data_IF_187252868084
#
_entry.id   IF_187252868084
#
_cell.length_a   1.000
_cell.length_b   1.000
_cell.length_c   1.000
_cell.angle_alpha   90.00
_cell.angle_beta   90.00
_cell.angle_gamma   90.00
#
_symmetry.space_group_name_H-M   'P 1'
#
loop_
_entity.id
_entity.type
_entity.pdbx_description
1 polymer ?
#
# COMPACT_ATOMS: atom_id res chain seq x y z
N UNK A 1 -42.03 -9.88 14.43
CA UNK A 1 -40.56 -10.20 14.91
C UNK A 1 -40.09 -11.06 15.03
N UNK A 2 -39.66 -11.74 13.56
CA UNK A 2 -38.53 -12.97 13.43
C UNK A 2 -37.55 -11.87 13.33
N UNK A 3 -36.16 -12.88 14.12
CA UNK A 3 -34.98 -12.18 13.56
C UNK A 3 -34.39 -12.83 12.54
N UNK A 4 -33.85 -12.33 11.54
CA UNK A 4 -33.09 -12.35 10.42
C UNK A 4 -32.09 -12.15 10.45
N UNK A 5 -30.86 -13.15 10.65
CA UNK A 5 -29.49 -12.95 10.93
C UNK A 5 -28.70 -13.43 9.70
N UNK A 6 -27.90 -12.17 8.73
CA UNK A 6 -27.37 -12.41 7.67
C UNK A 6 -26.02 -12.18 8.48
N UNK A 7 -25.00 -13.50 7.99
CA UNK A 7 -23.93 -13.20 8.50
C UNK A 7 -22.86 -13.38 6.88
N UNK A 8 -21.66 -12.73 7.15
CA UNK A 8 -20.56 -12.80 5.46
C UNK A 8 -19.54 -13.63 5.64
N UNK A 9 -18.86 -13.97 4.77
CA UNK A 9 -17.82 -14.85 4.99
C UNK A 9 -16.74 -15.02 3.49
N UNK A 10 -15.27 -15.62 3.71
CA UNK A 10 -14.77 -15.49 2.63
C UNK A 10 -14.80 -16.75 1.85
N UNK A 11 -14.94 -17.91 2.72
CA UNK A 11 -14.06 -19.05 2.51
C UNK A 11 -14.91 -20.38 3.68
N UNK A 12 -15.33 -21.43 2.95
CA UNK A 12 -15.98 -22.70 3.19
C UNK A 12 -14.51 -23.05 3.82
N UNK A 13 -15.10 -23.83 5.08
CA UNK A 13 -14.22 -25.03 5.51
C UNK A 13 -14.89 -26.52 5.72
N UNK A 14 -14.51 -27.33 4.81
CA UNK A 14 -14.89 -28.34 4.92
C UNK A 14 -16.39 -28.58 4.32
N UNK A 15 -16.40 -27.56 3.60
CA UNK A 15 -18.43 -27.39 2.81
C UNK A 15 -18.91 -26.52 3.58
N UNK A 16 -18.44 -26.02 4.92
CA UNK A 16 -19.24 -25.36 5.54
C UNK A 16 -18.93 -23.50 5.95
N UNK A 17 -19.74 -22.76 5.87
CA UNK A 17 -18.99 -21.39 6.65
C UNK A 17 -18.57 -21.24 6.92
N UNK A 18 -17.79 -20.73 6.98
CA UNK A 18 -16.19 -20.20 7.71
C UNK A 18 -15.86 -18.81 8.10
N UNK A 19 -16.44 -18.19 9.13
CA UNK A 19 -15.93 -16.52 9.24
C UNK A 19 -14.65 -16.60 10.22
N UNK A 20 -13.85 -17.54 11.02
CA UNK A 20 -12.88 -17.12 11.94
C UNK A 20 -11.60 -16.97 11.30
N UNK A 21 -11.49 -16.76 9.53
CA UNK A 21 -10.23 -15.73 9.29
C UNK A 21 -10.41 -14.60 9.80
N UNK A 22 -12.23 -13.59 10.08
CA UNK A 22 -12.74 -12.06 10.17
C UNK A 22 -11.64 -11.38 11.22
N UNK A 23 -11.26 -12.47 12.31
CA UNK A 23 -10.93 -12.05 13.34
C UNK A 23 -11.78 -11.74 14.50
N UNK A 24 -11.90 -10.82 15.21
CA UNK A 24 -12.84 -9.97 15.53
C UNK A 24 -14.01 -9.24 15.07
N UNK A 25 -14.38 -9.14 13.72
CA UNK A 25 -15.07 -8.75 12.84
C UNK A 25 -16.19 -9.30 13.17
N UNK A 26 -17.56 -8.76 13.23
CA UNK A 26 -18.90 -9.70 13.65
C UNK A 26 -18.98 -10.03 12.39
N UNK A 27 -18.84 -8.92 11.19
CA UNK A 27 -19.21 -9.44 9.65
C UNK A 27 -20.65 -9.93 9.38
N UNK A 28 -21.61 -8.82 10.31
CA UNK A 28 -23.16 -9.94 10.31
C UNK A 28 -24.10 -8.72 10.43
N UNK A 29 -25.62 -8.79 9.97
CA UNK A 29 -26.46 -7.97 9.95
C UNK A 29 -27.69 -8.71 10.99
N UNK A 30 -28.42 -8.17 11.81
CA UNK A 30 -29.58 -8.41 12.41
C UNK A 30 -30.61 -7.73 12.13
N UNK A 31 -31.79 -8.25 11.36
CA UNK A 31 -32.81 -7.44 11.58
C UNK A 31 -34.38 -8.10 12.01
N UNK A 32 -35.16 -7.81 12.04
CA UNK A 32 -36.33 -8.03 13.35
C UNK A 32 -37.30 -7.38 12.24
N UNK A 33 -37.92 -8.32 11.61
CA UNK A 33 -38.70 -8.52 10.56
C UNK A 33 -39.98 -7.75 11.25
N UNK A 34 -41.12 -6.89 10.90
CA UNK A 34 -42.48 -6.13 11.48
C UNK A 34 -42.99 -7.02 11.15
N UNK A 35 -43.20 -7.73 9.60
CA UNK A 35 -44.25 -8.60 9.14
C UNK A 35 -44.72 -8.32 7.59
N UNK A 36 -43.67 -6.76 7.47
CA UNK A 36 -43.98 -6.32 6.01
C UNK A 36 -43.36 -6.63 4.84
N UNK A 37 -43.79 -7.16 3.73
CA UNK A 37 -43.05 -6.68 2.80
C UNK A 37 -41.96 -5.54 2.45
N UNK A 38 -40.94 -5.75 2.58
CA UNK A 38 -39.71 -4.83 1.82
C UNK A 38 -38.40 -5.16 1.69
N UNK A 39 -37.95 -3.91 0.91
CA UNK A 39 -35.97 -4.75 0.49
C UNK A 39 -35.74 -3.63 2.01
N UNK A 40 -34.49 -4.26 1.96
CA UNK A 40 -34.02 -4.09 3.33
C UNK A 40 -32.35 -3.71 2.97
N UNK A 41 -31.71 -2.82 2.89
CA UNK A 41 -30.44 -2.45 3.06
C UNK A 41 -29.89 -1.91 4.39
N UNK A 42 -28.48 -2.32 4.15
CA UNK A 42 -27.71 -1.66 5.70
C UNK A 42 -27.12 -0.34 5.37
N UNK A 43 -27.34 0.37 6.48
CA UNK A 43 -26.83 1.76 6.34
C UNK A 43 -25.21 1.72 6.99
N UNK A 44 -24.59 2.80 6.62
CA UNK A 44 -23.73 3.15 7.14
C UNK A 44 -22.55 1.80 7.59
N UNK A 45 -22.50 1.03 6.62
CA UNK A 45 -22.02 -0.14 6.91
C UNK A 45 -21.68 -0.85 5.55
N UNK A 46 -20.74 -1.59 5.32
CA UNK A 46 -20.34 -2.79 4.17
C UNK A 46 -19.30 -3.86 4.65
N UNK A 47 -19.69 -4.65 3.68
CA UNK A 47 -18.86 -6.19 3.92
C UNK A 47 -18.21 -6.84 2.63
N UNK A 48 -16.95 -7.19 3.26
CA UNK A 48 -16.14 -8.10 1.91
C UNK A 48 -16.30 -9.38 2.14
N UNK A 49 -17.34 -9.95 1.03
CA UNK A 49 -17.46 -11.82 1.28
C UNK A 49 -17.26 -12.08 0.10
N UNK A 50 -17.54 -13.55 0.02
CA UNK A 50 -17.91 -14.30 -0.87
C UNK A 50 -18.97 -15.44 -0.55
N UNK A 51 -18.78 -15.79 0.31
CA UNK A 51 -20.36 -16.51 0.63
C UNK A 51 -21.36 -15.86 1.79
N UNK A 52 -22.49 -15.64 1.91
CA UNK A 52 -23.43 -15.58 2.59
C UNK A 52 -24.46 -16.53 3.18
N UNK A 53 -24.60 -16.42 4.96
CA UNK A 53 -25.02 -17.40 5.57
C UNK A 53 -26.44 -16.36 6.04
N UNK A 54 -27.63 -17.30 5.85
CA UNK A 54 -29.04 -16.38 6.70
C UNK A 54 -29.77 -17.53 7.48
N UNK A 55 -30.14 -16.85 8.58
CA UNK A 55 -30.92 -18.03 9.85
C UNK A 55 -31.81 -16.99 10.41
N UNK A 56 -32.91 -17.85 10.65
CA UNK A 56 -34.46 -17.06 11.10
C UNK A 56 -35.12 -17.17 10.02
N UNK A 57 -35.17 -17.20 8.58
CA UNK A 57 -36.19 -17.86 7.84
C UNK A 57 -36.01 -18.99 6.96
N UNK A 58 -36.82 -19.60 6.26
CA UNK A 58 -36.69 -21.27 5.23
C UNK A 58 -37.28 -20.61 4.12
N UNK A 59 -37.08 -20.99 2.92
CA UNK A 59 -37.58 -21.18 1.36
C UNK A 59 -36.87 -19.60 1.18
N UNK A 60 -35.96 -19.77 1.16
CA UNK A 60 -34.89 -18.41 0.25
C UNK A 60 -34.91 -18.93 -1.13
N UNK A 61 -34.42 -18.27 -1.82
CA UNK A 61 -33.50 -18.29 -2.93
C UNK A 61 -32.81 -17.23 -3.04
N UNK A 62 -31.34 -17.47 -3.99
CA UNK A 62 -30.77 -16.13 -4.50
C UNK A 62 -31.88 -15.25 -4.99
N UNK A 63 -32.65 -15.07 -5.58
CA UNK A 63 -33.18 -13.94 -6.06
C UNK A 63 -34.10 -12.98 -5.08
N UNK A 64 -34.09 -13.29 -3.50
CA UNK A 64 -34.38 -12.73 -2.93
C UNK A 64 -33.22 -11.96 -2.32
N UNK A 65 -31.76 -12.04 -2.93
CA UNK A 65 -31.04 -11.11 -2.59
C UNK A 65 -30.46 -10.36 -3.55
N UNK A 66 -29.96 -9.24 -3.65
CA UNK A 66 -29.00 -8.33 -4.65
C UNK A 66 -27.52 -8.23 -3.72
N UNK A 67 -26.32 -7.94 -4.63
CA UNK A 67 -25.09 -7.39 -3.45
C UNK A 67 -24.65 -6.57 -4.69
N UNK A 68 -24.80 -5.17 -3.71
CA UNK A 68 -24.61 -3.99 -4.22
C UNK A 68 -22.94 -3.86 -4.48
N UNK A 69 -22.34 -3.44 -5.07
CA UNK A 69 -20.76 -2.64 -5.30
C UNK A 69 -20.42 -1.37 -4.17
N UNK A 70 -19.89 -1.32 -3.68
CA UNK A 70 -19.56 -0.01 -2.72
C UNK A 70 -18.17 -0.05 -3.58
N UNK A 71 -17.63 1.78 -4.27
CA UNK A 71 -16.28 1.80 -3.68
C UNK A 71 -16.68 3.27 -4.53
N UNK A 72 -15.33 4.39 -4.08
CA UNK A 72 -15.33 5.55 -4.37
C UNK A 72 -15.89 5.37 -5.87
N UNK A 73 -15.88 6.37 -6.96
CA UNK A 73 -16.52 6.74 -8.00
C UNK A 73 -14.94 7.00 -9.12
N UNK A 74 -14.42 6.76 -9.67
CA UNK A 74 -13.55 6.63 -10.64
C UNK A 74 -13.89 5.69 -11.68
N UNK A 75 -12.92 6.65 -12.90
CA UNK A 75 -13.43 6.45 -14.62
C UNK A 75 -12.54 5.18 -14.49
N UNK A 76 -12.82 3.77 -15.30
CA UNK A 76 -11.95 3.05 -15.43
C UNK A 76 -11.27 3.67 -17.03
N UNK A 77 -9.99 3.66 -17.42
CA UNK A 77 -9.41 3.72 -18.46
C UNK A 77 -8.42 3.08 -18.79
N UNK A 78 -7.78 2.01 -17.84
CA UNK A 78 -6.92 0.84 -18.72
C UNK A 78 -7.49 -0.54 -18.26
N UNK A 79 -6.87 -1.09 -19.75
CA UNK A 79 -7.40 -2.44 -19.80
C UNK A 79 -6.54 -3.48 -20.19
N UNK A 80 -6.37 -4.77 -19.91
CA UNK A 80 -5.38 -5.28 -20.46
C UNK A 80 -6.08 -6.82 -20.58
N UNK A 81 -5.92 -6.98 -21.61
CA UNK A 81 -6.21 -8.61 -22.38
C UNK A 81 -5.27 -9.30 -22.61
N UNK A 82 -4.93 -10.70 -22.43
CA UNK A 82 -4.07 -11.63 -22.93
C UNK A 82 -4.48 -12.69 -23.45
N UNK A 83 -3.88 -13.52 -24.52
CA UNK A 83 -3.42 -14.55 -24.78
C UNK A 83 -3.56 -16.00 -23.82
N UNK A 84 -3.50 -15.52 -22.37
CA UNK A 84 -2.77 -16.85 -21.01
C UNK A 84 -4.32 -16.13 -20.13
N UNK A 85 -5.32 -17.32 -20.07
CA UNK A 85 -6.32 -16.91 -19.45
C UNK A 85 -6.23 -16.86 -17.88
N UNK A 86 -4.96 -17.48 -16.50
CA UNK A 86 -4.51 -17.17 -15.37
C UNK A 86 -4.24 -15.58 -15.42
N UNK A 87 -3.28 -14.82 -16.51
CA UNK A 87 -3.23 -13.48 -16.62
C UNK A 87 -4.29 -12.80 -16.34
N UNK A 88 -5.32 -13.09 -17.33
CA UNK A 88 -6.83 -12.35 -17.29
C UNK A 88 -7.63 -12.52 -15.93
N UNK A 89 -7.08 -13.68 -15.27
CA UNK A 89 -7.92 -13.79 -14.21
C UNK A 89 -7.00 -13.16 -12.86
N UNK A 90 -5.77 -12.83 -13.07
CA UNK A 90 -5.15 -12.16 -11.93
C UNK A 90 -5.49 -10.89 -12.51
N UNK A 91 -5.48 -9.85 -13.51
CA UNK A 91 -6.31 -8.74 -13.60
C UNK A 91 -7.91 -8.77 -13.26
N UNK A 92 -8.83 -9.36 -13.49
CA UNK A 92 -9.64 -9.24 -12.41
C UNK A 92 -9.96 -9.48 -11.31
N UNK A 93 -9.09 -9.97 -10.96
CA UNK A 93 -8.76 -10.15 -8.77
C UNK A 93 -8.49 -9.01 -8.89
N UNK A 94 -7.38 -8.34 -9.43
CA UNK A 94 -6.89 -6.66 -8.97
C UNK A 94 -7.76 -6.24 -9.19
N UNK A 95 -8.49 -5.77 -10.02
CA UNK A 95 -9.53 -4.67 -10.38
C UNK A 95 -10.67 -4.67 -9.23
N UNK A 96 -11.01 -5.85 -8.99
CA UNK A 96 -12.17 -6.33 -7.94
C UNK A 96 -11.38 -6.27 -6.55
N UNK A 97 -10.24 -6.58 -6.51
CA UNK A 97 -9.53 -6.47 -5.08
C UNK A 97 -9.50 -4.42 -4.73
N UNK A 98 -9.18 -3.68 -5.89
CA UNK A 98 -8.99 -2.15 -5.92
C UNK A 98 -10.79 -1.75 -5.79
N UNK A 99 -11.43 -2.27 -6.66
CA UNK A 99 -13.26 -2.01 -6.06
C UNK A 99 -13.33 -2.27 -4.45
N UNK A 100 -12.98 -2.94 -3.91
CA UNK A 100 -13.42 -3.69 -2.48
C UNK A 100 -12.42 -3.18 -1.61
N UNK A 101 -11.61 -2.36 -1.67
CA UNK A 101 -10.52 -1.48 -0.55
C UNK A 101 -10.77 -0.26 -0.97
N UNK A 102 -11.35 0.29 -2.65
CA UNK A 102 -11.18 1.88 -2.98
C UNK A 102 -12.48 2.79 -2.03
N UNK A 103 -12.88 2.69 -1.25
CA UNK A 103 -13.76 3.28 -0.49
C UNK A 103 -13.68 4.66 0.44
N UNK A 104 -13.67 5.60 0.05
CA UNK A 104 -12.75 6.99 0.44
C UNK A 104 -11.77 6.73 0.78
N UNK A 105 -10.68 5.96 1.44
CA UNK A 105 -9.63 5.64 1.53
C UNK A 105 -9.07 4.28 1.01
N UNK A 106 -7.64 3.94 0.64
CA UNK A 106 -7.28 2.70 0.13
C UNK A 106 -7.26 2.13 1.02
N UNK A 107 -7.95 1.12 1.70
CA UNK A 107 -8.03 0.14 2.68
C UNK A 107 -7.35 -1.12 2.27
N UNK A 108 -5.99 -1.39 3.35
CA UNK A 108 -5.90 -3.22 3.37
C UNK A 108 -6.53 -4.12 3.01
N UNK A 109 -7.59 -4.24 3.61
CA UNK A 109 -8.75 -5.55 3.67
C UNK A 109 -10.32 -5.14 3.84
N UNK A 110 -11.46 -5.55 2.68
CA UNK A 110 -12.47 -5.22 2.63
C UNK A 110 -13.19 -5.66 4.04
N UNK A 111 -13.23 -6.88 4.46
CA UNK A 111 -13.71 -7.60 5.32
C UNK A 111 -13.53 -7.86 7.06
N UNK A 112 -12.85 -7.72 7.54
CA UNK A 112 -11.72 -8.19 8.65
C UNK A 112 -11.89 -7.10 9.88
N UNK A 113 -11.03 -7.20 11.02
CA UNK A 113 -11.10 -5.82 11.64
C UNK A 113 -9.93 -4.91 11.93
N UNK A 114 -9.45 -4.81 10.67
CA UNK A 114 -8.90 -4.05 10.00
C UNK A 114 -9.38 -2.79 9.28
N UNK A 115 -9.67 -2.93 8.43
CA UNK A 115 -10.05 -2.03 7.08
C UNK A 115 -9.23 -0.32 7.17
N UNK A 116 -8.06 -0.47 7.06
CA UNK A 116 -7.25 0.36 7.42
C UNK A 116 -6.41 1.16 6.46
N UNK A 117 -6.25 2.80 6.39
CA UNK A 117 -5.77 3.05 5.02
C UNK A 117 -4.21 3.30 5.36
N UNK A 118 -3.69 2.07 5.03
CA UNK A 118 -1.96 1.37 5.48
C UNK A 118 -1.04 2.40 4.05
N UNK A 119 -0.57 2.89 4.56
CA UNK A 119 0.29 4.05 3.71
C UNK A 119 0.83 3.20 3.10
N UNK A 120 1.79 2.15 3.61
CA UNK A 120 2.77 0.90 2.87
C UNK A 120 1.91 0.12 1.28
N UNK A 121 0.52 -0.39 1.90
CA UNK A 121 -0.38 -0.66 1.09
C UNK A 121 0.03 0.26 -0.10
N UNK A 122 -0.51 0.93 -0.13
CA UNK A 122 -1.23 2.32 -0.71
C UNK A 122 -0.06 2.71 -1.74
N UNK A 123 1.24 2.65 -0.98
CA UNK A 123 2.21 3.38 -1.81
C UNK A 123 2.83 2.45 -3.04
N UNK A 124 2.59 1.09 -2.81
CA UNK A 124 2.76 -0.19 -3.64
C UNK A 124 1.87 -0.44 -4.43
N UNK A 125 0.75 0.22 -4.54
CA UNK A 125 -0.82 -0.27 -5.41
C UNK A 125 -0.15 0.60 -5.94
N UNK A 126 0.04 2.07 -5.90
CA UNK A 126 -0.54 3.37 -6.43
C UNK A 126 -0.23 3.39 -7.69
N UNK A 127 1.01 3.21 -8.67
CA UNK A 127 1.18 2.43 -9.99
C UNK A 127 0.13 1.73 -10.50
N UNK A 128 -0.21 0.67 -9.87
CA UNK A 128 -0.92 -0.62 -10.27
C UNK A 128 -2.78 0.42 -10.75
N UNK A 129 -2.97 0.86 -9.17
CA UNK A 129 -4.55 1.59 -9.45
C UNK A 129 -4.34 2.62 -10.69
N UNK A 130 -3.11 3.33 -10.95
CA UNK A 130 -3.31 4.66 -12.00
C UNK A 130 -2.97 3.72 -13.40
N UNK A 131 -2.44 2.83 -13.72
CA UNK A 131 -2.77 1.79 -14.87
C UNK A 131 -4.40 1.30 -15.14
N UNK A 132 -4.95 0.80 -14.01
CA UNK A 132 -6.44 0.57 -14.31
C UNK A 132 -7.53 1.82 -14.03
N UNK A 133 -6.95 2.73 -13.69
CA UNK A 133 -7.89 3.80 -13.87
C UNK A 133 -7.98 5.31 -13.70
N UNK A 134 -8.81 6.16 -13.95
CA UNK A 134 -8.19 7.70 -13.29
C UNK A 134 -8.26 7.80 -12.03
N UNK A 135 -7.22 7.58 -10.71
CA UNK A 135 -6.97 7.71 -9.79
C UNK A 135 -6.76 8.81 -8.87
N UNK A 136 -6.45 10.25 -9.88
CA UNK A 136 -6.11 11.93 -9.36
C UNK A 136 -6.87 12.02 -8.29
N UNK A 137 -8.38 12.09 -8.62
CA UNK A 137 -9.13 12.53 -7.27
C UNK A 137 -9.06 12.19 -6.10
N UNK A 138 -8.65 10.96 -6.12
CA UNK A 138 -8.69 9.94 -5.44
C UNK A 138 -7.72 9.76 -4.27
N UNK A 139 -6.45 9.64 -4.80
CA UNK A 139 -5.36 9.98 -4.32
C UNK A 139 -5.03 11.66 -4.11
N UNK A 140 -5.22 12.23 -4.74
CA UNK A 140 -5.40 13.88 -3.85
C UNK A 140 -6.32 14.04 -2.83
N UNK A 141 -7.01 13.45 -2.44
CA UNK A 141 -8.18 13.38 -0.70
C UNK A 141 -6.97 12.84 -0.18
N UNK A 142 -6.68 11.36 -0.71
CA UNK A 142 -5.81 10.43 0.60
C UNK A 142 -4.47 11.48 0.97
N UNK A 143 -3.46 11.61 0.29
CA UNK A 143 -2.42 12.73 0.17
C UNK A 143 -2.99 13.93 1.13
N UNK A 144 -4.01 14.19 0.72
CA UNK A 144 -4.80 15.89 1.60
C UNK A 144 -4.90 15.61 3.15
N UNK A 145 -5.30 14.53 3.32
CA UNK A 145 -5.32 13.69 4.23
C UNK A 145 -4.32 13.12 4.89
N UNK A 146 -3.57 12.51 4.88
CA UNK A 146 -2.04 12.10 5.10
C UNK A 146 -0.83 13.40 5.08
N UNK A 147 -1.11 14.50 5.15
CA UNK A 147 -0.56 15.84 5.21
C UNK A 147 -0.81 16.42 6.18
N UNK A 148 -2.69 16.40 6.78
CA UNK A 148 -3.08 17.29 7.61
C UNK A 148 -2.40 16.19 9.11
N UNK A 149 -2.48 14.41 8.81
CA UNK A 149 -1.49 14.24 9.79
C UNK A 149 -0.44 14.42 10.13
N UNK A 150 0.58 14.60 9.03
CA UNK A 150 2.08 14.56 9.41
C UNK A 150 2.05 15.97 9.80
N UNK A 151 1.33 16.81 9.89
CA UNK A 151 1.04 18.04 10.21
C UNK A 151 1.49 18.02 11.74
N UNK A 152 0.61 17.10 12.71
CA UNK A 152 0.78 16.83 13.57
C UNK A 152 1.74 16.34 14.34
N UNK A 153 2.30 15.13 13.52
CA UNK A 153 3.79 14.64 13.65
C UNK A 153 5.21 15.12 13.74
N UNK A 154 5.43 16.44 13.60
CA UNK A 154 6.73 16.90 13.21
C UNK A 154 7.37 16.14 11.82
N UNK A 155 6.62 16.36 10.89
CA UNK A 155 6.80 15.45 9.77
C UNK A 155 6.84 14.13 9.45
N UNK A 156 7.06 13.35 10.41
CA UNK A 156 6.64 11.73 9.98
C UNK A 156 5.28 11.83 9.43
N UNK A 157 5.34 10.78 8.61
CA UNK A 157 3.97 10.03 7.85
C UNK A 157 3.78 8.84 8.48
N UNK A 158 2.08 8.96 8.96
CA UNK A 158 2.14 7.20 10.04
C UNK A 158 1.46 6.58 9.04
N UNK A 159 1.89 4.98 9.69
CA UNK A 159 1.56 3.46 8.85
C UNK A 159 0.12 3.87 8.22
N UNK A 160 -0.85 4.52 8.82
CA UNK A 160 -2.14 4.40 8.41
C UNK A 160 -2.61 5.94 8.63
N UNK A 161 -3.61 5.86 7.70
CA UNK A 161 -4.39 7.55 7.38
C UNK A 161 -5.76 7.01 7.05
N UNK A 162 -6.49 7.70 7.77
CA UNK A 162 -6.12 8.34 9.45
C UNK A 162 -5.90 7.64 10.44
N UNK A 163 -5.38 7.94 11.15
CA UNK A 163 -4.75 7.48 12.24
C UNK A 163 -5.72 7.46 13.68
N UNK A 164 -5.29 6.13 14.16
CA UNK A 164 -6.21 5.99 15.76
C UNK A 164 -5.86 5.69 16.77
N UNK A 165 -4.69 6.34 16.90
CA UNK A 165 -3.80 6.84 18.22
C UNK A 165 -2.59 6.81 18.21
N UNK A 166 -1.69 6.95 18.94
CA UNK A 166 -0.12 7.16 18.65
C UNK A 166 0.35 6.59 17.03
N UNK A 167 0.70 7.41 16.21
CA UNK A 167 1.25 7.21 15.39
C UNK A 167 2.75 6.20 15.51
N UNK A 168 2.83 5.61 14.65
CA UNK A 168 4.32 5.22 14.19
C UNK A 168 4.61 5.26 12.16
N UNK A 169 5.51 5.10 11.89
CA UNK A 169 5.62 4.99 11.20
C UNK A 169 7.52 4.00 10.54
N UNK A 170 7.47 3.89 9.37
CA UNK A 170 8.15 2.74 8.50
C UNK A 170 8.98 3.35 7.78
N UNK A 171 9.90 2.65 7.37
CA UNK A 171 10.59 2.83 5.24
C UNK A 171 9.14 1.76 4.70
N UNK A 172 9.37 2.32 3.67
CA UNK A 172 8.21 1.80 2.53
C UNK A 172 6.62 2.06 2.89
N UNK A 173 6.68 2.49 3.97
CA UNK A 173 4.98 3.19 4.61
C UNK A 173 4.83 4.78 4.60
N UNK A 174 5.65 5.38 5.22
CA UNK A 174 5.56 6.69 4.93
C UNK A 174 6.49 6.90 3.79
N UNK A 175 6.63 6.53 3.12
CA UNK A 175 7.60 7.29 1.63
C UNK A 175 6.41 7.06 0.34
N UNK A 176 5.27 6.73 1.13
CA UNK A 176 4.22 7.02 0.55
C UNK A 176 3.94 8.55 0.03
N UNK A 177 4.51 9.17 1.46
CA UNK A 177 4.38 10.79 1.05
C UNK A 177 5.14 11.23 -0.54
N UNK A 178 5.97 10.47 -1.15
CA UNK A 178 6.74 10.62 -2.06
C UNK A 178 6.58 9.88 -3.15
N UNK A 179 6.26 8.86 -3.15
CA UNK A 179 6.01 7.35 -4.09
C UNK A 179 4.42 8.12 -5.16
N UNK A 180 3.59 8.03 -3.50
CA UNK A 180 2.31 8.45 -4.46
C UNK A 180 2.00 9.80 -5.69
N UNK A 181 2.16 11.00 -4.62
CA UNK A 181 2.23 12.09 -6.17
C UNK A 181 2.73 11.68 -6.73
N UNK A 182 4.22 10.88 -6.59
CA UNK A 182 4.92 11.35 -7.76
C UNK A 182 4.46 10.16 -8.89
N UNK A 183 3.71 8.96 -8.51
CA UNK A 183 3.38 8.22 -9.56
C UNK A 183 2.04 8.67 -10.38
N UNK A 184 0.79 9.55 -9.66
CA UNK A 184 0.15 10.16 -9.71
C UNK A 184 0.29 11.18 -10.88
N UNK A 185 1.28 11.85 -10.48
CA UNK A 185 1.92 12.97 -11.53
C UNK A 185 2.80 12.43 -13.07
N UNK A 186 3.04 11.32 -12.78
CA UNK A 186 3.56 10.34 -13.81
C UNK A 186 2.49 9.97 -14.72
N UNK A 187 1.41 9.29 -14.26
CA UNK A 187 0.09 8.79 -14.98
C UNK A 187 -0.63 10.04 -15.68
N UNK A 188 -1.23 11.14 -14.86
CA UNK A 188 -1.48 12.45 -15.45
C UNK A 188 -1.18 13.25 -16.01
N UNK A 189 -0.12 13.08 -16.15
CA UNK A 189 0.88 14.74 -16.67
C UNK A 189 0.38 15.71 -15.81
N UNK A 190 -0.13 16.15 -14.75
CA UNK A 190 -0.79 17.16 -13.93
C UNK A 190 0.29 17.49 -12.44
N UNK A 191 1.17 18.86 -13.03
CA UNK A 191 1.68 18.88 -12.14
C UNK A 191 1.46 19.39 -10.87
N UNK A 192 -0.17 19.79 -11.20
CA UNK A 192 -0.60 20.87 -10.00
C UNK A 192 -0.53 19.11 -8.13
N UNK A 193 -0.51 18.55 -8.78
CA UNK A 193 -0.10 17.34 -7.56
C UNK A 193 0.86 17.38 -6.69
N UNK A 194 2.23 17.96 -7.61
CA UNK A 194 3.02 18.16 -7.27
C UNK A 194 3.03 19.53 -6.29
N UNK A 195 2.22 20.47 -6.90
CA UNK A 195 2.63 21.73 -6.31
C UNK A 195 2.17 21.54 -4.51
N UNK A 196 0.63 20.77 -5.11
CA UNK A 196 0.04 20.45 -3.42
C UNK A 196 0.88 19.41 -2.44
N UNK A 197 1.49 18.47 -3.06
CA UNK A 197 2.32 17.84 -1.97
C UNK A 197 4.25 18.15 -1.73
N UNK A 198 4.67 18.87 -2.54
CA UNK A 198 6.00 19.27 -2.65
C UNK A 198 6.69 19.31 -1.20
N UNK A 199 5.72 20.02 -0.05
CA UNK A 199 6.02 20.58 1.32
C UNK A 199 5.59 19.09 2.05
N UNK A 200 4.59 18.50 1.81
CA UNK A 200 4.58 16.89 2.16
C UNK A 200 6.16 16.03 2.14
N UNK A 201 6.13 15.92 0.76
CA UNK A 201 7.39 15.50 0.05
C UNK A 201 8.63 15.32 1.12
N UNK A 202 8.90 16.65 0.70
CA UNK A 202 10.07 17.98 1.77
C UNK A 202 10.13 17.30 3.05
N UNK A 203 8.97 17.61 4.02
CA UNK A 203 8.57 16.86 5.52
C UNK A 203 9.09 15.71 5.32
N UNK A 204 8.73 14.86 4.82
CA UNK A 204 9.02 13.15 4.95
C UNK A 204 10.48 13.12 5.22
N UNK A 205 10.97 13.47 3.88
CA UNK A 205 12.50 13.57 3.91
C UNK A 205 13.78 13.72 5.22
N UNK A 206 13.02 15.34 5.39
CA UNK A 206 13.65 15.97 6.78
C UNK A 206 13.37 15.45 7.61
N UNK A 207 12.41 14.56 8.20
CA UNK A 207 12.02 13.86 9.46
C UNK A 207 12.69 12.60 9.48
N UNK A 208 12.99 11.74 8.47
CA UNK A 208 14.13 10.64 8.17
C UNK A 208 15.76 11.59 8.58
N UNK A 209 15.76 12.97 8.12
CA UNK A 209 16.99 13.17 8.04
C UNK A 209 17.26 13.58 9.73
N UNK A 210 16.29 13.79 10.23
CA UNK A 210 16.56 14.56 11.19
C UNK A 210 16.19 13.09 12.72
N UNK A 211 15.71 12.55 12.32
CA UNK A 211 15.74 11.04 12.91
C UNK A 211 17.48 10.10 13.29
N UNK A 212 17.93 10.15 11.64
CA UNK A 212 19.21 9.71 11.79
C UNK A 212 20.43 10.42 11.99
N UNK A 213 20.06 11.50 12.55
CA UNK A 213 21.08 12.52 13.07
C UNK A 213 22.44 12.24 12.18
N UNK A 214 23.92 12.44 12.49
CA UNK A 214 25.12 11.84 11.93
C UNK A 214 25.14 10.82 10.80
N UNK A 215 24.28 9.45 11.07
CA UNK A 215 24.75 8.21 10.99
C UNK A 215 24.50 8.62 8.57
N UNK A 216 24.05 9.14 8.39
CA UNK A 216 23.74 9.22 7.21
C UNK A 216 23.06 7.62 6.26
N UNK A 217 21.49 6.99 7.08
CA UNK A 217 21.13 6.13 7.18
C UNK A 217 19.92 5.94 8.00
N UNK A 218 18.69 5.62 7.70
CA UNK A 218 17.66 5.28 8.35
C UNK A 218 17.60 4.20 9.21
N UNK A 219 18.59 3.38 10.22
CA UNK A 219 19.14 2.54 10.72
C UNK A 219 18.56 1.68 12.06
N UNK A 220 18.48 2.98 12.34
CA UNK A 220 17.95 2.90 14.37
C UNK A 220 16.74 3.40 14.42
N UNK A 221 16.08 2.99 13.76
CA UNK A 221 14.42 3.12 13.88
C UNK A 221 13.17 1.89 14.04
N UNK A 222 12.64 1.65 14.35
CA UNK A 222 11.55 0.16 13.87
C UNK A 222 11.15 0.29 12.41
N UNK A 223 11.26 -1.00 11.64
CA UNK A 223 10.95 -0.91 10.35
C UNK A 223 10.33 -2.18 9.74
N UNK A 224 9.30 -2.29 9.52
CA UNK A 224 8.83 -3.73 9.02
C UNK A 224 9.38 -4.85 8.00
N UNK A 225 10.23 -3.91 6.75
CA UNK A 225 11.39 -4.44 6.26
C UNK A 225 10.49 -5.47 5.30
N UNK A 226 10.71 -6.46 5.01
CA UNK A 226 10.34 -7.17 3.92
C UNK A 226 9.44 -8.18 4.19
N UNK A 227 7.75 -7.09 4.61
CA UNK A 227 6.67 -8.19 5.23
C UNK A 227 6.32 -9.22 4.48
N UNK A 228 5.75 -10.31 5.46
CA UNK A 228 5.09 -11.16 4.64
C UNK A 228 5.89 -12.12 4.12
N UNK A 229 7.48 -11.52 3.17
CA UNK A 229 7.76 -12.34 2.68
C UNK A 229 8.35 -14.05 2.61
N UNK A 230 7.95 -14.38 4.39
CA UNK A 230 8.33 -15.81 4.34
C UNK A 230 9.11 -16.68 4.56
N UNK A 231 10.30 -15.44 4.03
CA UNK A 231 11.77 -16.55 3.68
C UNK A 231 12.77 -16.84 4.26
N UNK A 232 12.78 -16.02 6.06
CA UNK A 232 13.61 -15.96 7.06
C UNK A 232 14.36 -17.39 7.62
N UNK A 233 15.18 -17.44 7.61
CA UNK A 233 15.78 -18.91 7.86
C UNK A 233 15.40 -18.96 9.19
N UNK A 234 15.34 -19.90 9.82
CA UNK A 234 14.38 -20.35 10.94
C UNK A 234 14.23 -19.87 11.96
N UNK A 235 12.76 -19.34 11.18
CA UNK A 235 11.94 -17.97 11.77
C UNK A 235 10.90 -19.29 12.27
N UNK A 236 10.47 -18.92 13.48
CA UNK A 236 8.87 -19.64 13.92
C UNK A 236 7.77 -18.94 13.56
N UNK A 237 7.17 -20.00 13.42
CA UNK A 237 5.59 -20.35 12.98
C UNK A 237 4.76 -19.05 13.57
N UNK A 238 4.08 -18.16 12.36
CA UNK A 238 3.63 -16.93 12.73
C UNK A 238 4.38 -15.66 12.72
N UNK A 239 5.88 -16.09 12.35
CA UNK A 239 6.51 -14.82 11.85
C UNK A 239 6.47 -14.33 10.51
N UNK A 240 6.14 -13.24 10.53
CA UNK A 240 5.85 -12.31 9.72
C UNK A 240 6.87 -11.44 9.01
N UNK A 241 7.95 -10.91 9.25
CA UNK A 241 9.22 -10.67 8.98
C UNK A 241 10.23 -11.81 7.73
N UNK A 242 10.53 -11.13 6.66
CA UNK A 242 11.35 -11.67 5.89
C UNK A 242 12.67 -11.58 6.07
N UNK A 243 13.43 -12.78 5.44
CA UNK A 243 15.28 -12.31 5.79
C UNK A 243 15.67 -11.13 4.82
N UNK A 244 15.10 -10.40 4.40
CA UNK A 244 16.12 -8.89 3.50
C UNK A 244 16.50 -7.67 4.67
N UNK A 245 17.19 -7.40 5.16
CA UNK A 245 18.27 -6.55 5.84
C UNK A 245 17.00 -5.36 5.97
N UNK A 246 16.54 -5.20 6.95
CA UNK A 246 15.41 -3.92 7.30
C UNK A 246 16.33 -2.48 7.26
N UNK A 247 17.58 -2.61 7.71
CA UNK A 247 18.39 -1.37 7.56
C UNK A 247 18.65 -0.96 5.84
N UNK A 248 18.92 -2.26 4.94
CA UNK A 248 19.11 -1.86 3.62
C UNK A 248 18.30 -1.25 2.58
N UNK A 249 16.30 -2.08 3.27
CA UNK A 249 15.54 -1.59 2.79
C UNK A 249 15.15 -0.02 2.86
N UNK A 250 14.63 0.44 4.45
CA UNK A 250 15.00 1.43 5.08
C UNK A 250 16.26 2.85 4.07
N UNK A 251 17.29 2.67 3.76
CA UNK A 251 18.81 3.24 3.22
C UNK A 251 18.17 3.23 2.14
N UNK A 252 17.64 2.66 1.55
CA UNK A 252 16.99 2.46 -0.31
C UNK A 252 16.16 3.17 -0.39
N UNK A 253 14.94 3.57 0.65
CA UNK A 253 13.61 4.12 0.01
C UNK A 253 13.98 5.33 0.31
N UNK A 254 14.91 5.81 1.80
CA UNK A 254 15.38 7.15 1.78
C UNK A 254 15.85 8.11 1.08
N UNK A 255 16.87 7.26 -0.05
CA UNK A 255 17.98 7.79 -1.07
C UNK A 255 16.74 7.85 -2.26
N UNK A 256 15.79 6.87 -2.57
CA UNK A 256 14.95 6.84 -3.40
C UNK A 256 13.76 8.44 -2.87
N UNK A 257 13.22 8.27 -1.98
CA UNK A 257 12.34 9.68 -1.61
C UNK A 257 13.01 10.49 -1.55
N UNK A 258 14.15 10.80 -1.12
CA UNK A 258 15.16 12.01 -1.27
C UNK A 258 15.26 12.61 -3.35
N UNK A 259 15.57 11.65 -3.86
CA UNK A 259 15.51 11.44 -5.14
C UNK A 259 14.15 12.13 -5.92
N UNK A 260 13.34 11.25 -5.25
CA UNK A 260 11.51 11.73 -5.98
C UNK A 260 11.90 13.61 -5.80
N UNK A 261 11.90 14.04 -4.32
CA UNK A 261 11.53 15.31 -3.97
C UNK A 261 12.84 16.36 -5.39
N UNK A 262 14.00 16.02 -5.25
CA UNK A 262 14.49 16.39 -6.37
C UNK A 262 13.95 16.45 -7.93
N UNK A 263 13.55 15.32 -8.19
CA UNK A 263 12.73 15.58 -9.32
C UNK A 263 11.70 16.30 -9.23
N UNK A 264 10.75 16.07 -8.30
CA UNK A 264 9.47 16.72 -8.21
C UNK A 264 9.78 18.30 -8.12
N UNK A 265 10.79 19.00 -7.51
CA UNK A 265 11.32 20.33 -8.02
C UNK A 265 11.66 20.90 -9.03
N UNK A 266 12.44 19.85 -9.23
CA UNK A 266 12.85 20.08 -10.87
C UNK A 266 11.84 20.59 -11.90
N UNK A 267 10.59 19.42 -12.03
CA UNK A 267 9.52 19.70 -12.51
C UNK A 267 8.72 20.88 -12.27
N UNK A 268 8.69 21.39 -11.06
CA UNK A 268 8.04 22.72 -10.52
C UNK A 268 9.17 24.19 -10.79
N UNK A 269 10.10 23.58 -11.35
CA UNK A 269 10.97 24.80 -11.55
C UNK A 269 11.72 25.13 -10.27
N UNK A 270 11.72 24.90 -9.48
CA UNK A 270 12.31 24.88 -7.98
C UNK A 270 13.94 24.73 -7.74
N UNK A 271 15.04 25.32 -8.65
CA UNK A 271 16.10 25.04 -8.67
C UNK A 271 16.81 24.81 -7.59
N UNK A 272 16.49 25.90 -6.21
CA UNK A 272 17.47 25.68 -5.45
C UNK A 272 17.35 24.08 -4.46
N UNK A 273 15.87 24.06 -4.35
CA UNK A 273 15.14 22.96 -3.68
C UNK A 273 15.71 21.61 -4.59
N UNK A 274 15.22 21.26 -5.62
CA UNK A 274 15.91 20.31 -6.58
C UNK A 274 17.53 20.30 -6.20
N UNK A 275 18.52 20.71 -6.10
CA UNK A 275 19.99 20.75 -5.78
C UNK A 275 20.38 20.04 -4.44
N UNK A 276 19.37 20.85 -3.81
CA UNK A 276 19.86 20.68 -2.36
C UNK A 276 19.07 18.76 -1.97
N UNK A 277 17.87 18.80 -2.60
CA UNK A 277 17.60 17.14 -2.45
C UNK A 277 18.17 16.32 -3.47
N UNK A 278 18.64 16.75 -4.67
CA UNK A 278 19.84 16.12 -5.17
C UNK A 278 21.24 15.40 -4.35
N UNK A 279 21.62 16.54 -3.65
CA UNK A 279 22.97 16.51 -3.10
C UNK A 279 22.46 15.50 -1.39
N UNK A 280 21.42 15.87 -1.05
CA UNK A 280 20.84 14.35 -0.02
C UNK A 280 20.67 13.31 -0.68
N UNK A 281 19.93 12.66 -2.01
CA UNK A 281 20.00 11.61 -3.06
C UNK A 281 20.63 11.24 -3.04
N UNK A 282 22.10 12.04 -3.71
CA UNK A 282 23.14 11.21 -4.35
C UNK A 282 24.57 10.82 -2.56
N UNK A 283 24.43 11.58 -1.90
CA UNK A 283 24.82 11.31 -0.96
C UNK A 283 24.06 10.03 -0.36
N UNK A 284 23.04 9.52 -0.04
CA UNK A 284 22.39 8.56 0.52
C UNK A 284 22.35 7.41 -0.64
N UNK A 285 22.48 7.33 -2.11
CA UNK A 285 22.85 6.72 -2.89
C UNK A 285 24.82 5.97 -2.79
N UNK A 286 25.39 7.11 -2.43
CA UNK A 286 26.65 6.63 -1.72
C UNK A 286 26.15 5.80 -0.69
N UNK A 287 26.08 5.85 0.17
CA UNK A 287 25.64 5.12 1.96
C UNK A 287 25.21 3.43 1.25
N UNK A 288 24.11 3.31 0.52
CA UNK A 288 23.95 2.45 -0.01
C UNK A 288 24.74 1.52 -0.34
N UNK A 289 25.36 2.02 -1.99
CA UNK A 289 26.43 1.61 -2.28
C UNK A 289 27.77 0.91 -1.27
N UNK A 290 28.75 2.07 -1.01
CA UNK A 290 29.37 1.82 0.02
C UNK A 290 29.30 0.51 1.30
N UNK A 291 27.69 0.54 1.98
CA UNK A 291 27.30 -0.47 2.81
C UNK A 291 27.61 -1.80 2.32
N UNK A 292 26.45 -1.70 0.86
CA UNK A 292 25.94 -2.92 0.68
C UNK A 292 26.26 -3.78 -0.94
N UNK A 293 27.38 -2.86 -0.97
CA UNK A 293 28.00 -3.30 -2.47
C UNK A 293 29.70 -3.96 -2.26
N UNK A 294 29.77 -4.64 -3.05
CA UNK A 294 31.35 -4.80 -3.13
C UNK A 294 31.89 -3.73 -4.44
N UNK A 295 33.14 -3.72 -4.16
CA UNK A 295 33.87 -2.75 -5.11
C UNK A 295 33.66 -3.27 -6.55
N UNK A 296 33.29 -4.64 -6.74
CA UNK A 296 32.90 -5.06 -8.43
C UNK A 296 31.37 -5.20 -8.42
N UNK A 297 31.00 -4.63 -7.52
CA UNK A 297 29.26 -4.11 -7.79
C UNK A 297 28.16 -5.42 -7.66
N UNK A 298 28.94 -6.01 -6.47
CA UNK A 298 28.07 -7.32 -5.93
C UNK A 298 27.79 -6.91 -4.89
N UNK A 299 26.03 -7.40 -5.07
CA UNK A 299 24.74 -6.99 -3.93
C UNK A 299 25.25 -7.96 -2.69
N UNK A 300 25.26 -7.56 -1.36
CA UNK A 300 25.41 -8.15 -0.25
C UNK A 300 24.48 -8.96 0.17
N UNK A 301 22.85 -8.12 0.01
CA UNK A 301 21.74 -8.52 0.29
C UNK A 301 21.69 -9.89 -0.87
N UNK A 302 21.18 -11.02 -0.44
CA UNK A 302 20.64 -11.89 -1.48
C UNK A 302 19.09 -12.21 -1.72
N UNK A 303 18.46 -11.56 -0.78
CA UNK A 303 17.16 -12.23 -0.99
C UNK A 303 16.98 -11.52 -2.42
N UNK A 304 15.53 -11.85 -2.72
CA UNK A 304 14.18 -11.59 -4.29
C UNK A 304 14.41 -9.79 -3.51
N UNK A 305 13.91 -9.72 -2.68
CA UNK A 305 13.60 -8.47 -2.57
C UNK A 305 15.16 -7.55 -2.51
N UNK A 306 15.98 -7.77 -1.64
CA UNK A 306 17.20 -6.98 -1.86
C UNK A 306 17.72 -7.20 -3.21
N UNK A 307 17.18 -7.98 -3.60
CA UNK A 307 18.72 -8.00 -5.54
C UNK A 307 16.99 -7.04 -6.41
N UNK A 308 15.90 -7.19 -6.08
CA UNK A 308 14.95 -6.19 -7.18
C UNK A 308 14.79 -4.66 -7.24
N UNK A 309 15.22 -4.27 -5.82
CA UNK A 309 15.80 -3.31 -5.02
C UNK A 309 17.12 -2.76 -5.31
N UNK A 310 17.92 -3.55 -5.93
CA UNK A 310 19.44 -3.31 -6.50
C UNK A 310 18.92 -2.90 -7.80
N UNK A 311 18.35 -4.23 -8.47
CA UNK A 311 17.88 -3.81 -10.25
C UNK A 311 16.83 -2.30 -10.22
N UNK A 312 16.16 -2.26 -9.28
CA UNK A 312 15.13 -1.12 -9.61
C UNK A 312 16.03 0.43 -9.47
N UNK A 313 16.82 -0.10 -8.92
CA UNK A 313 17.49 1.63 -8.64
C UNK A 313 19.22 1.26 -9.40
N UNK A 314 19.20 0.39 -9.94
CA UNK A 314 20.71 0.49 -10.63
C UNK A 314 21.86 0.69 -10.27
N UNK A 315 21.67 -0.49 -8.80
CA UNK A 315 22.75 0.02 -7.91
C UNK A 315 24.32 -0.50 -7.99
N UNK A 316 24.13 -1.14 -8.67
CA UNK A 316 25.66 -2.14 -9.86
C UNK A 316 25.63 -1.30 -11.30
N UNK A 317 27.08 -0.66 -11.20
CA UNK A 317 27.12 -0.49 -12.73
C UNK A 317 28.13 -1.54 -13.17
N UNK A 318 27.93 -2.47 -13.39
CA UNK A 318 28.75 -4.31 -13.34
C UNK A 318 27.55 -5.03 -14.15
N UNK A 319 27.68 -5.11 -15.56
CA UNK A 319 26.83 -5.08 -16.10
C UNK A 319 26.47 -7.19 -15.99
N UNK A 320 27.68 -7.92 -15.65
CA UNK A 320 27.79 -9.01 -15.28
C UNK A 320 27.43 -9.23 -14.01
N UNK A 321 27.44 -8.26 -13.26
CA UNK A 321 26.70 -8.54 -11.40
C UNK A 321 25.20 -8.63 -12.28
N UNK A 322 24.60 -7.47 -12.83
CA UNK A 322 23.28 -7.35 -12.61
C UNK A 322 22.76 -8.18 -13.53
N UNK A 323 23.35 -8.87 -14.42
CA UNK A 323 22.88 -10.31 -15.15
C UNK A 323 22.73 -11.04 -14.57
N UNK A 324 23.56 -11.20 -13.23
CA UNK A 324 23.27 -12.65 -12.23
C UNK A 324 22.03 -12.38 -11.39
N UNK A 325 22.24 -10.83 -10.94
CA UNK A 325 21.24 -10.76 -9.80
C UNK A 325 20.01 -11.12 -11.14
N UNK A 326 19.67 -11.26 -12.27
CA UNK A 326 18.59 -11.36 -12.55
C UNK A 326 18.06 -12.45 -12.92
N UNK A 327 19.28 -13.82 -12.42
CA UNK A 327 18.99 -14.81 -12.49
C UNK A 327 18.96 -15.61 -11.33
N UNK A 328 19.11 -15.06 -10.33
CA UNK A 328 18.52 -15.39 -8.92
C UNK A 328 17.05 -15.07 -8.43
#
# INVERSE_FOLDING_TARGET
GTEILIQTGEVLQDGNFYNGNLRTAKSEYHYISDGTEKEIVPHFTYYGYRYVKVSGVTNLSCDDFTALVLCSDYEKTGRLETGHELVNQLISNVEWGMRGNFLDVPTDCPQRDERMGWTGDTQVFSATASYLADTYAFYRKFLYDMYQEQLLTDGMVPEVVPTFGPSKTSCAWGDAACIIPWNVYLFSGDKTILEQQIDSMKAWVDYIRKVDGEHHGWRNSFHYGDWLALDRPGAKEGNVYGATDEAYIADVYYAASAQIVAKAAGVLGKSELQKEYQEIADQQWKVVKDEYFTATGRCAIKTQTGLTLALKYHLSENETMTAKMLKT
#
